data_IF_645319603410
#
_entry.id   IF_645319603410
#
_cell.length_a   1.000
_cell.length_b   1.000
_cell.length_c   1.000
_cell.angle_alpha   90.00
_cell.angle_beta   90.00
_cell.angle_gamma   90.00
#
_symmetry.space_group_name_H-M   'P 1'
#
loop_
_entity.id
_entity.type
_entity.pdbx_description
1 polymer ?
#
# COMPACT_ATOMS: atom_id res chain seq x y z
N UNK A 1 28.03 -15.81 3.65
CA UNK A 1 27.16 -15.10 3.66
C UNK A 1 26.53 -14.49 2.39
N UNK A 2 25.59 -14.34 2.03
CA UNK A 2 25.06 -13.55 0.47
C UNK A 2 25.89 -12.53 0.27
N UNK A 3 26.54 -12.37 -0.84
CA UNK A 3 27.01 -10.51 -0.62
C UNK A 3 25.75 -9.54 -1.01
N UNK A 4 26.10 -8.70 -0.15
CA UNK A 4 25.46 -7.34 -0.10
C UNK A 4 24.91 -6.65 -1.47
N UNK A 5 23.96 -6.54 -2.45
CA UNK A 5 23.77 -6.04 -3.14
C UNK A 5 24.15 -4.81 -3.38
N UNK A 6 24.62 -4.24 -4.19
CA UNK A 6 24.43 -2.69 -4.19
C UNK A 6 23.00 -2.02 -4.50
N UNK A 7 23.47 -0.64 -4.65
CA UNK A 7 22.33 0.03 -4.61
C UNK A 7 22.44 0.25 -6.08
N UNK A 8 23.11 0.38 -6.47
CA UNK A 8 22.82 0.86 -8.08
C UNK A 8 22.40 -1.07 -8.71
N UNK A 9 22.64 -1.79 -8.06
CA UNK A 9 22.23 -3.26 -8.81
C UNK A 9 21.09 -3.28 -8.61
N UNK A 10 20.40 -3.24 -7.06
CA UNK A 10 19.20 -3.11 -6.65
C UNK A 10 18.03 -2.06 -7.66
N UNK A 11 18.69 -1.16 -8.11
CA UNK A 11 17.77 -0.49 -8.77
C UNK A 11 17.77 -0.73 -10.37
N UNK A 12 18.88 -1.23 -10.53
CA UNK A 12 18.86 -1.50 -12.14
C UNK A 12 17.74 -3.14 -12.34
N UNK A 13 17.79 -3.64 -11.24
CA UNK A 13 16.57 -4.74 -11.39
C UNK A 13 15.22 -4.36 -10.82
N UNK A 14 15.51 -3.82 -10.13
CA UNK A 14 13.91 -3.11 -9.75
C UNK A 14 13.10 -1.75 -10.49
N UNK A 15 13.75 -1.18 -11.25
CA UNK A 15 13.19 0.07 -11.55
C UNK A 15 12.49 -0.13 -13.37
N UNK A 16 12.74 -1.58 -13.84
CA UNK A 16 11.23 -1.58 -14.69
C UNK A 16 10.19 -2.05 -14.44
N UNK A 17 10.20 -2.93 -13.05
CA UNK A 17 9.14 -4.05 -12.35
C UNK A 17 8.15 -2.67 -11.35
N UNK A 18 9.35 -1.53 -11.05
CA UNK A 18 8.60 -0.82 -10.12
C UNK A 18 7.92 0.13 -10.63
N UNK A 19 8.50 0.74 -11.99
CA UNK A 19 7.68 1.66 -12.93
C UNK A 19 6.12 0.64 -13.45
N UNK A 20 6.54 -0.49 -13.91
CA UNK A 20 4.68 -1.01 -14.11
C UNK A 20 4.01 -0.48 -12.93
N UNK A 21 4.28 -1.26 -11.84
CA UNK A 21 3.51 -0.91 -10.46
C UNK A 21 2.91 0.64 -10.39
N UNK A 22 3.57 1.02 -10.72
CA UNK A 22 3.52 2.87 -11.07
C UNK A 22 2.34 3.38 -11.74
N UNK A 23 2.43 2.60 -13.19
CA UNK A 23 1.42 2.31 -14.17
C UNK A 23 -0.24 2.08 -13.85
N UNK A 24 0.29 1.09 -13.02
CA UNK A 24 -1.11 -0.19 -12.19
C UNK A 24 -1.55 0.66 -12.14
N UNK A 25 -1.08 1.57 -10.66
CA UNK A 25 -1.65 2.50 -9.81
C UNK A 25 -2.49 3.34 -10.66
N UNK A 26 -1.55 4.05 -11.46
CA UNK A 26 -1.95 5.41 -11.99
C UNK A 26 -3.36 5.09 -12.80
N UNK A 27 -3.10 3.66 -13.80
CA UNK A 27 -4.34 3.44 -14.66
C UNK A 27 -5.94 3.47 -14.01
N UNK A 28 -5.31 2.64 -12.33
CA UNK A 28 -6.57 2.07 -11.73
C UNK A 28 -7.06 3.21 -10.78
N UNK A 29 -6.30 4.33 -10.27
CA UNK A 29 -6.95 6.00 -9.61
C UNK A 29 -7.63 6.55 -11.16
N UNK A 30 -7.44 6.75 -12.17
CA UNK A 30 -7.86 7.17 -13.04
C UNK A 30 -8.96 6.35 -14.05
N UNK A 31 -9.34 4.72 -13.38
CA UNK A 31 -10.76 4.20 -13.94
C UNK A 31 -11.23 4.78 -13.03
N UNK A 32 -11.11 4.91 -11.43
CA UNK A 32 -11.69 5.47 -10.26
C UNK A 32 -12.25 6.61 -10.91
N UNK A 33 -11.43 7.70 -11.03
CA UNK A 33 -12.03 8.92 -10.99
C UNK A 33 -12.84 9.47 -12.17
N UNK A 34 -13.04 8.17 -13.08
CA UNK A 34 -13.97 8.51 -14.24
C UNK A 34 -15.58 7.58 -13.88
N UNK A 35 -15.07 6.91 -12.54
CA UNK A 35 -16.43 6.54 -12.13
C UNK A 35 -17.51 7.05 -11.37
N UNK A 36 -19.00 6.94 -10.91
CA UNK A 36 -19.15 8.10 -9.92
C UNK A 36 -18.54 8.80 -9.10
N UNK A 37 -19.59 10.18 -8.72
CA UNK A 37 -18.94 11.06 -8.21
C UNK A 37 -18.78 11.27 -6.91
N UNK A 38 -19.49 10.29 -6.30
CA UNK A 38 -19.75 10.06 -5.08
C UNK A 38 -18.30 9.24 -4.70
N UNK A 39 -17.65 8.35 -5.39
CA UNK A 39 -16.49 7.49 -5.26
C UNK A 39 -15.43 8.35 -4.81
N UNK A 40 -15.10 10.12 -5.01
CA UNK A 40 -14.43 10.49 -4.20
C UNK A 40 -14.47 10.75 -2.77
N UNK A 41 -15.45 10.60 -2.05
CA UNK A 41 -15.70 10.49 -0.94
C UNK A 41 -15.53 9.54 0.29
N UNK A 42 -15.09 8.22 -1.01
CA UNK A 42 -14.70 7.10 -0.40
C UNK A 42 -13.45 7.16 0.51
N UNK A 43 -13.76 6.44 1.62
CA UNK A 43 -12.22 6.11 2.84
C UNK A 43 -11.69 5.81 2.49
N UNK A 44 -11.75 4.29 1.10
CA UNK A 44 -10.33 3.63 0.45
C UNK A 44 -9.97 4.84 -0.42
N UNK A 45 -10.52 5.53 -0.99
CA UNK A 45 -10.00 6.31 -2.02
C UNK A 45 -8.86 7.63 -1.41
N UNK A 46 -9.32 7.51 0.22
CA UNK A 46 -8.95 8.77 0.57
C UNK A 46 -7.43 8.12 1.62
N UNK A 47 -7.81 6.70 1.94
CA UNK A 47 -6.51 5.80 2.18
C UNK A 47 -5.21 5.08 1.05
N UNK A 48 -5.92 5.08 0.39
CA UNK A 48 -4.72 5.07 -1.22
C UNK A 48 -4.05 6.24 -1.24
N UNK A 49 -4.77 7.59 -1.71
CA UNK A 49 -3.97 8.67 -1.86
C UNK A 49 -3.38 9.18 -0.21
N UNK A 50 -3.22 9.03 0.46
CA UNK A 50 -2.47 8.78 1.94
C UNK A 50 -1.19 7.93 1.86
N UNK A 51 -1.31 6.62 1.62
CA UNK A 51 -0.26 5.93 1.43
C UNK A 51 0.62 6.66 0.08
N UNK A 52 0.00 7.06 -1.08
CA UNK A 52 0.44 7.57 -2.07
C UNK A 52 1.62 8.79 -1.57
N UNK A 53 1.47 9.27 -0.78
CA UNK A 53 2.16 10.39 -0.10
C UNK A 53 2.93 10.05 0.64
N UNK A 54 2.58 8.95 1.96
CA UNK A 54 3.87 8.29 2.46
C UNK A 54 4.99 7.68 1.82
N UNK A 55 4.93 7.04 0.70
CA UNK A 55 5.77 6.59 -0.73
C UNK A 55 6.89 7.89 -0.96
N UNK A 56 6.17 9.02 -0.77
CA UNK A 56 7.37 10.14 -1.11
C UNK A 56 7.92 10.78 -0.08
N UNK A 57 7.76 10.24 1.11
CA UNK A 57 8.40 10.96 2.19
C UNK A 57 9.69 10.41 2.10
N UNK A 58 10.73 11.30 3.18
CA UNK A 58 12.05 10.60 3.45
C UNK A 58 12.47 9.65 4.39
N UNK A 59 11.38 8.97 5.03
CA UNK A 59 11.25 7.65 6.50
C UNK A 59 11.40 6.64 5.84
N UNK A 60 12.57 5.56 6.36
CA UNK A 60 13.13 4.75 6.34
C UNK A 60 12.59 3.47 5.87
N UNK A 61 10.84 3.46 6.20
CA UNK A 61 10.16 2.73 7.25
C UNK A 61 8.38 2.42 6.59
N UNK A 62 8.68 3.10 5.17
CA UNK A 62 6.99 3.38 4.24
C UNK A 62 6.89 1.99 4.33
N UNK A 63 7.18 0.96 3.87
CA UNK A 63 5.90 -0.17 3.63
C UNK A 63 5.88 -0.60 4.88
N UNK A 64 6.38 -0.71 6.04
CA UNK A 64 5.84 -0.72 7.44
C UNK A 64 4.56 0.59 7.56
N UNK A 65 4.83 1.91 7.69
CA UNK A 65 3.85 2.86 7.81
C UNK A 65 2.72 1.81 6.96
N UNK A 66 3.05 1.84 5.26
CA UNK A 66 1.82 1.91 4.71
C UNK A 66 0.90 0.38 5.26
N UNK A 67 1.85 -0.59 5.59
CA UNK A 67 0.82 -1.59 6.29
C UNK A 67 0.13 -1.78 6.98
N UNK A 68 0.23 -0.34 7.81
CA UNK A 68 -0.28 -0.17 9.28
C UNK A 68 -1.16 1.14 9.05
N UNK A 69 -1.20 1.59 8.30
CA UNK A 69 -2.65 2.80 7.36
C UNK A 69 -3.73 1.32 6.77
N UNK A 70 -3.17 0.08 6.24
CA UNK A 70 -4.30 -0.39 6.03
C UNK A 70 -4.37 -1.57 6.61
N UNK A 71 -4.02 -1.90 8.43
CA UNK A 71 -4.44 -2.32 9.20
C UNK A 71 -5.07 -2.15 9.76
N UNK A 72 -6.39 -3.08 10.58
CA UNK A 72 -7.45 -2.87 11.70
C UNK A 72 -6.47 -2.54 12.64
N UNK A 73 -7.08 -1.93 13.74
CA UNK A 73 -6.67 -1.56 15.02
C UNK A 73 -7.02 -2.68 15.80
N UNK A 74 -5.78 -3.35 16.48
CA UNK A 74 -5.71 -4.63 17.48
C UNK A 74 -7.07 -4.38 18.12
N UNK A 75 -7.92 -5.82 17.87
CA UNK A 75 -9.37 -5.94 19.13
C UNK A 75 -8.67 -7.26 20.07
N UNK A 76 -8.82 -7.00 21.25
CA UNK A 76 -8.41 -8.06 22.17
C UNK A 76 -9.12 -9.31 22.21
N UNK A 77 -10.55 -8.96 21.55
CA UNK A 77 -12.03 -9.79 21.39
C UNK A 77 -12.23 -10.16 19.98
N UNK A 78 -10.52 -9.77 19.38
CA UNK A 78 -10.71 -9.97 17.72
C UNK A 78 -11.40 -11.76 17.10
N UNK A 79 -11.01 -12.66 18.15
CA UNK A 79 -11.19 -14.19 17.56
C UNK A 79 -13.24 -14.38 17.75
N UNK A 80 -13.97 -13.81 18.87
CA UNK A 80 -14.95 -13.59 18.94
C UNK A 80 -15.63 -12.34 17.63
N UNK A 81 -15.15 -11.27 17.76
CA UNK A 81 -15.71 -10.28 16.51
C UNK A 81 -15.21 -10.87 15.00
N UNK A 82 -14.30 -11.84 14.31
CA UNK A 82 -13.96 -12.39 13.76
C UNK A 82 -14.97 -13.98 13.47
N UNK A 83 -15.39 -14.25 13.96
CA UNK A 83 -16.02 -15.54 14.25
C UNK A 83 -15.89 -16.77 14.39
N UNK A 84 -14.11 -16.23 14.35
CA UNK A 84 -13.22 -17.98 14.24
C UNK A 84 -14.22 -18.83 15.16
N UNK A 85 -13.49 -20.20 14.80
CA UNK A 85 -13.94 -21.37 15.37
C UNK A 85 -13.33 -21.74 16.51
N UNK A 86 -14.31 -21.52 17.59
CA UNK A 86 -13.26 -22.34 18.97
C UNK A 86 -13.25 -23.76 18.52
N UNK A 87 -11.27 -23.75 18.69
CA UNK A 87 -10.71 -25.11 18.95
C UNK A 87 -11.33 -25.90 19.90
#
# INVERSE_FOLDING_TARGET
MPENMSAETLLEQEYLPTRAKILEIAATLDRVARGDERLSSDPRVKQLRSALEMLLDDQSDRAARIQLLFSRPYDENWSDTLHMPKR
#
